data_IF_622800655028
#
_entry.id   IF_622800655028
#
_cell.length_a   1.000
_cell.length_b   1.000
_cell.length_c   1.000
_cell.angle_alpha   90.00
_cell.angle_beta   90.00
_cell.angle_gamma   90.00
#
_symmetry.space_group_name_H-M   'P 1'
#
loop_
_entity.id
_entity.type
_entity.pdbx_description
1 polymer ?
#
# COMPACT_ATOMS: atom_id res chain seq x y z
N UNK A 1 0.46 -18.98 -7.09
CA UNK A 1 -0.60 -18.93 -6.23
C UNK A 1 -1.73 -17.72 -6.80
N UNK A 2 -3.15 -18.40 -7.47
CA UNK A 2 -4.24 -17.52 -8.32
C UNK A 2 -5.35 -17.07 -7.60
N UNK A 3 -5.45 -15.88 -7.34
CA UNK A 3 -6.62 -15.23 -6.43
C UNK A 3 -7.77 -15.19 -7.56
N UNK A 4 -9.01 -15.22 -7.24
CA UNK A 4 -10.10 -14.01 -7.99
C UNK A 4 -10.01 -12.74 -6.69
N UNK A 5 -9.82 -11.93 -7.83
CA UNK A 5 -9.72 -10.34 -6.78
C UNK A 5 -10.97 -10.25 -7.25
N UNK A 6 -12.36 -10.34 -6.00
CA UNK A 6 -13.55 -9.62 -6.73
C UNK A 6 -13.81 -8.08 -6.31
N UNK A 7 -13.71 -6.94 -7.23
CA UNK A 7 -13.82 -5.86 -7.38
C UNK A 7 -14.87 -5.19 -5.35
N UNK A 8 -13.71 -5.25 -4.79
CA UNK A 8 -14.41 -4.65 -3.01
C UNK A 8 -14.18 -3.32 -3.53
N UNK A 9 -15.14 -2.08 -3.62
CA UNK A 9 -15.25 -1.01 -3.64
C UNK A 9 -15.10 -0.27 -2.37
N UNK A 10 -13.52 -0.36 -1.79
CA UNK A 10 -13.26 0.41 -0.66
C UNK A 10 -13.45 1.43 -0.79
N UNK A 11 -15.11 2.06 -0.29
CA UNK A 11 -15.18 3.75 -0.10
C UNK A 11 -14.16 4.31 -0.04
N UNK A 12 -13.16 4.99 -0.34
CA UNK A 12 -12.04 6.06 -0.24
C UNK A 12 -13.28 6.79 -0.18
N UNK A 13 -13.45 7.89 0.96
CA UNK A 13 -13.80 9.08 1.32
C UNK A 13 -13.21 10.17 1.04
N UNK A 14 -13.93 10.87 0.14
CA UNK A 14 -13.61 11.98 -0.34
C UNK A 14 -12.68 13.07 0.61
N UNK A 15 -12.01 13.07 -0.14
CA UNK A 15 -10.57 14.60 1.04
C UNK A 15 -10.51 14.90 -0.25
N UNK A 16 -11.20 16.21 -0.39
CA UNK A 16 -11.65 17.48 -1.02
C UNK A 16 -10.48 18.41 -0.37
N UNK A 17 -9.27 17.95 -1.28
CA UNK A 17 -8.31 18.86 -1.54
C UNK A 17 -8.27 20.04 -2.17
N UNK A 18 -8.62 20.96 -1.92
CA UNK A 18 -8.57 22.66 -2.67
C UNK A 18 -7.41 23.14 -1.79
N UNK A 19 -6.22 22.73 -2.08
CA UNK A 19 -4.98 23.60 -1.71
C UNK A 19 -4.12 23.65 -3.22
N UNK A 20 -4.86 24.56 -3.95
CA UNK A 20 -3.84 25.61 -4.33
C UNK A 20 -2.66 25.27 -5.59
N UNK A 21 -2.69 25.50 -6.61
CA UNK A 21 -1.64 25.76 -7.19
C UNK A 21 -1.01 27.14 -6.90
N UNK A 22 0.53 26.56 -7.97
CA UNK A 22 1.68 28.00 -7.89
C UNK A 22 3.00 27.39 -7.24
N UNK A 23 3.86 26.71 -7.86
CA UNK A 23 5.06 26.68 -6.93
C UNK A 23 5.80 27.73 -6.63
N UNK A 24 6.68 27.63 -5.28
CA UNK A 24 7.63 28.50 -5.32
C UNK A 24 8.71 27.99 -4.75
N UNK A 25 10.13 28.47 -5.70
CA UNK A 25 11.58 28.55 -5.19
C UNK A 25 12.13 28.56 -3.70
N UNK A 26 12.33 27.48 -3.19
CA UNK A 26 13.44 27.33 -1.86
C UNK A 26 14.03 28.14 -1.71
N UNK A 27 14.08 29.22 -1.47
CA UNK A 27 15.10 30.35 -1.12
C UNK A 27 15.19 30.49 0.70
N UNK A 28 16.34 30.67 0.87
CA UNK A 28 17.87 30.59 2.00
C UNK A 28 16.47 31.35 3.51
N UNK A 29 16.83 30.45 4.42
CA UNK A 29 16.61 30.77 5.83
C UNK A 29 17.12 32.08 6.59
N UNK A 30 16.13 33.18 7.01
CA UNK A 30 16.65 33.99 7.58
C UNK A 30 15.29 34.44 9.04
N UNK A 31 15.58 33.50 10.03
CA UNK A 31 14.50 33.80 11.10
C UNK A 31 15.57 34.57 12.20
N UNK A 32 14.96 36.43 12.20
CA UNK A 32 15.19 36.60 13.75
C UNK A 32 14.27 35.86 14.88
N UNK A 33 14.88 35.95 16.16
CA UNK A 33 14.37 35.28 17.50
C UNK A 33 13.29 36.17 17.45
N UNK A 34 12.24 34.82 17.87
CA UNK A 34 10.88 35.80 18.56
C UNK A 34 10.25 34.77 19.60
N UNK A 35 10.97 35.24 20.74
CA UNK A 35 10.79 34.34 21.64
C UNK A 35 9.24 34.55 22.44
N UNK A 36 8.32 33.15 22.15
CA UNK A 36 7.25 33.22 22.63
C UNK A 36 7.16 32.93 24.41
N UNK A 37 5.99 34.08 24.99
CA UNK A 37 6.45 33.82 26.21
C UNK A 37 5.06 32.92 26.17
N UNK A 38 4.93 32.32 27.60
CA UNK A 38 3.83 30.97 27.96
C UNK A 38 2.40 31.53 28.40
N UNK A 39 1.55 30.62 28.31
CA UNK A 39 1.44 29.75 29.65
C UNK A 39 1.06 28.36 29.22
N UNK A 40 1.26 27.60 30.52
CA UNK A 40 0.69 26.28 31.25
C UNK A 40 -0.57 26.08 31.59
N UNK A 41 -1.39 25.73 30.83
CA UNK A 41 -2.70 25.16 30.92
C UNK A 41 -2.86 23.83 30.31
N UNK A 42 -3.54 23.16 31.76
CA UNK A 42 -3.59 21.47 31.55
C UNK A 42 -4.53 20.97 30.31
N UNK A 43 -3.35 20.95 28.78
CA UNK A 43 -4.01 20.21 28.37
C UNK A 43 -3.71 19.01 27.76
N UNK A 44 -4.70 18.13 27.83
CA UNK A 44 -4.09 16.71 27.79
C UNK A 44 -3.05 16.54 26.45
N UNK A 45 -2.45 15.10 26.71
CA UNK A 45 -0.90 14.70 25.56
C UNK A 45 -2.10 14.08 24.20
N UNK A 46 -2.50 15.06 23.60
CA UNK A 46 -2.92 14.41 22.17
C UNK A 46 -2.32 13.59 21.69
N UNK A 47 -1.81 12.32 21.73
CA UNK A 47 -1.29 11.61 20.88
C UNK A 47 -2.16 11.45 19.26
N UNK A 48 -1.31 12.09 18.62
CA UNK A 48 -2.29 12.33 17.27
C UNK A 48 -1.92 10.41 16.70
N UNK A 49 -2.69 9.46 16.44
CA UNK A 49 -2.66 8.43 16.77
C UNK A 49 -2.54 8.03 14.98
N UNK A 50 -1.42 8.31 14.46
CA UNK A 50 -1.33 8.36 12.67
C UNK A 50 -2.19 6.94 12.39
N UNK A 51 -2.78 6.89 11.19
CA UNK A 51 -3.17 5.81 10.63
C UNK A 51 -2.19 5.06 9.81
N UNK A 52 -2.48 3.92 10.77
CA UNK A 52 -2.08 2.55 10.70
C UNK A 52 -2.32 2.25 8.82
N UNK A 53 -1.29 2.75 8.17
CA UNK A 53 -1.02 2.17 6.61
C UNK A 53 -1.68 0.92 6.19
N UNK A 54 -2.61 0.37 5.79
CA UNK A 54 -2.86 -0.99 5.44
C UNK A 54 -1.86 -2.07 4.88
N UNK A 55 -1.73 -2.97 5.16
CA UNK A 55 -0.76 -3.88 4.61
C UNK A 55 -1.14 -4.92 3.51
N UNK A 56 -1.09 -5.38 2.83
CA UNK A 56 -1.68 -6.65 1.68
C UNK A 56 -1.84 -7.67 2.33
N UNK A 57 -0.98 -7.86 3.64
CA UNK A 57 -1.10 -8.74 4.65
C UNK A 57 -2.49 -8.79 5.14
N UNK A 58 -3.18 -8.07 5.19
CA UNK A 58 -4.41 -7.82 6.34
C UNK A 58 -5.75 -8.06 4.97
N UNK A 59 -5.49 -8.23 3.88
CA UNK A 59 -6.82 -8.63 3.19
C UNK A 59 -6.88 -10.16 2.77
N UNK A 60 -8.06 -10.99 3.08
CA UNK A 60 -8.41 -12.05 2.26
C UNK A 60 -9.27 -11.85 1.04
N UNK A 61 -8.57 -13.08 0.47
CA UNK A 61 -9.05 -13.33 -0.98
C UNK A 61 -9.42 -14.37 -1.38
N UNK A 62 -10.40 -14.47 -2.65
CA UNK A 62 -10.48 -15.73 -3.04
C UNK A 62 -9.95 -16.70 -3.43
N UNK A 63 -9.64 -17.73 -3.59
CA UNK A 63 -8.66 -18.66 -4.16
C UNK A 63 -9.53 -19.04 -5.90
N UNK A 64 -8.77 -19.82 -6.35
CA UNK A 64 -9.55 -20.39 -7.78
C UNK A 64 -10.75 -21.28 -7.58
N UNK A 65 -10.49 -21.57 -6.48
CA UNK A 65 -11.65 -22.68 -6.19
C UNK A 65 -12.87 -22.10 -4.80
N UNK A 66 -12.89 -20.58 -5.22
CA UNK A 66 -13.40 -19.90 -4.18
C UNK A 66 -13.46 -19.96 -2.54
N UNK A 67 -12.51 -20.37 -2.18
CA UNK A 67 -12.08 -20.29 -0.53
C UNK A 67 -11.47 -19.37 -0.19
N UNK A 68 -11.90 -18.73 0.95
CA UNK A 68 -11.17 -17.67 1.92
C UNK A 68 -9.63 -17.81 1.82
N UNK A 69 -8.36 -17.03 1.55
CA UNK A 69 -7.30 -17.26 1.65
C UNK A 69 -6.92 -15.73 2.35
N UNK A 70 -6.54 -15.60 3.46
CA UNK A 70 -5.89 -14.49 4.11
C UNK A 70 -4.40 -14.58 3.23
N UNK A 71 -4.03 -13.30 3.33
CA UNK A 71 -2.73 -12.76 2.39
C UNK A 71 -1.78 -12.91 4.08
N UNK A 72 -1.90 -12.62 5.08
CA UNK A 72 -1.20 -12.82 6.34
C UNK A 72 -0.16 -14.09 6.19
N UNK A 73 -0.51 -15.00 5.96
CA UNK A 73 0.61 -16.32 5.76
C UNK A 73 1.63 -16.02 4.58
N UNK A 74 1.47 -14.58 3.91
CA UNK A 74 2.97 -14.57 3.21
C UNK A 74 3.44 -13.44 4.00
N UNK A 75 3.61 -13.28 5.13
CA UNK A 75 4.39 -12.30 6.04
C UNK A 75 5.67 -12.87 5.98
N UNK A 76 6.99 -12.19 5.52
CA UNK A 76 8.72 -12.34 5.72
C UNK A 76 8.34 -13.41 4.30
N UNK A 77 8.11 -13.05 3.55
CA UNK A 77 7.86 -13.73 2.10
C UNK A 77 8.03 -11.97 0.82
N UNK A 78 8.77 -12.78 -0.22
CA UNK A 78 8.60 -11.99 -1.26
C UNK A 78 7.22 -12.27 -2.12
N UNK A 79 6.82 -10.81 -2.56
CA UNK A 79 5.68 -11.49 -2.55
C UNK A 79 5.49 -10.70 -4.51
N UNK A 80 5.24 -11.21 -5.54
CA UNK A 80 4.57 -11.29 -7.08
C UNK A 80 3.32 -10.76 -7.33
N UNK A 81 2.84 -10.06 -7.11
CA UNK A 81 0.98 -9.81 -7.59
C UNK A 81 0.69 -9.41 -9.01
N UNK A 82 0.10 -10.67 -9.64
CA UNK A 82 0.06 -10.27 -11.46
C UNK A 82 -1.25 -10.47 -11.50
N UNK A 83 -2.16 -9.74 -12.26
CA UNK A 83 -3.44 -9.60 -12.98
C UNK A 83 -3.31 -10.10 -14.26
N UNK A 84 -3.94 -11.40 -14.54
CA UNK A 84 -3.86 -12.76 -15.34
C UNK A 84 -4.88 -12.31 -16.22
N UNK A 85 -4.69 -12.91 -17.44
CA UNK A 85 -5.94 -12.58 -18.53
C UNK A 85 -6.09 -14.55 -19.26
N UNK A 86 -6.80 -14.76 -19.52
CA UNK A 86 -7.20 -15.90 -20.36
C UNK A 86 -6.51 -15.72 -22.22
N UNK A 87 -7.43 -14.97 -22.30
CA UNK A 87 -8.02 -14.65 -23.73
C UNK A 87 -6.98 -13.51 -24.04
N UNK A 88 -5.60 -13.45 -24.21
CA UNK A 88 -4.77 -12.33 -24.58
C UNK A 88 -3.99 -12.91 -25.42
N UNK A 89 -3.19 -12.04 -26.53
CA UNK A 89 -1.98 -12.83 -27.35
C UNK A 89 -0.43 -12.86 -26.36
N UNK A 90 -0.48 -12.24 -25.53
CA UNK A 90 0.63 -12.38 -24.46
C UNK A 90 0.23 -13.67 -23.39
N UNK A 91 -0.71 -14.23 -23.61
CA UNK A 91 -1.29 -15.21 -22.31
C UNK A 91 0.01 -16.37 -22.21
N UNK A 92 0.25 -16.70 -23.29
CA UNK A 92 1.35 -17.73 -23.24
C UNK A 92 2.98 -17.37 -22.80
N UNK A 93 3.31 -16.79 -22.86
CA UNK A 93 4.44 -15.99 -22.87
C UNK A 93 4.64 -15.53 -21.17
N UNK A 94 3.52 -14.87 -20.60
CA UNK A 94 3.54 -14.66 -19.48
C UNK A 94 3.21 -15.44 -18.03
N UNK A 95 2.80 -16.70 -18.63
CA UNK A 95 2.16 -18.21 -17.87
C UNK A 95 3.98 -18.60 -17.82
N UNK A 96 4.39 -18.49 -19.22
CA UNK A 96 6.00 -19.58 -18.95
C UNK A 96 6.62 -18.73 -18.60
N UNK A 97 6.79 -17.18 -18.32
CA UNK A 97 7.84 -16.45 -17.70
C UNK A 97 8.05 -16.78 -15.68
N UNK A 98 6.24 -16.53 -16.03
CA UNK A 98 5.83 -16.54 -14.27
C UNK A 98 6.21 -17.54 -13.61
N UNK A 99 6.27 -18.85 -14.36
CA UNK A 99 6.75 -20.09 -13.83
C UNK A 99 7.86 -20.12 -13.68
N UNK A 100 8.63 -19.64 -14.81
CA UNK A 100 10.45 -19.63 -14.92
C UNK A 100 10.89 -19.20 -13.47
N UNK A 101 10.37 -17.85 -13.54
CA UNK A 101 10.76 -16.86 -11.89
C UNK A 101 10.46 -17.76 -10.56
N UNK A 102 8.92 -18.62 -10.62
CA UNK A 102 8.71 -19.14 -9.51
C UNK A 102 9.35 -20.14 -8.91
N UNK A 103 9.89 -21.04 -10.32
CA UNK A 103 11.10 -22.09 -10.48
C UNK A 103 12.63 -21.33 -9.16
N UNK A 104 13.23 -20.46 -10.08
CA UNK A 104 14.46 -19.97 -9.26
C UNK A 104 14.45 -19.79 -8.34
N UNK A 105 13.30 -18.94 -7.85
CA UNK A 105 13.16 -17.67 -6.79
C UNK A 105 12.50 -18.31 -5.66
N UNK A 106 11.47 -19.61 -5.41
CA UNK A 106 10.42 -20.31 -4.60
C UNK A 106 11.01 -20.75 -3.21
N UNK A 107 12.34 -20.55 -3.10
CA UNK A 107 13.30 -21.31 -1.92
C UNK A 107 14.15 -19.83 -1.28
N UNK A 108 14.06 -19.12 -2.29
CA UNK A 108 15.13 -18.20 -1.73
C UNK A 108 14.51 -16.32 -1.15
N UNK A 109 12.61 -16.56 -1.47
CA UNK A 109 12.04 -15.48 -0.81
C UNK A 109 11.11 -15.36 0.31
N UNK A 110 12.60 -15.45 1.47
CA UNK A 110 12.42 -15.60 3.24
C UNK A 110 12.42 -13.79 3.34
#
# INVERSE_FOLDING_TARGET
MVFNISNKTSSLGSSTSTFLHNGFSLQSLKFPSFVLKTPSTTAGIAFARAATEKSIHDFTVKDIDGKDVSLSKFIGKALLIVNVASKCGLTSSNYSELSHIYENYKTQGQ
#
